data_IF_855562911671
#
_entry.id   IF_855562911671
#
_cell.length_a   1.000
_cell.length_b   1.000
_cell.length_c   1.000
_cell.angle_alpha   90.00
_cell.angle_beta   90.00
_cell.angle_gamma   90.00
#
_symmetry.space_group_name_H-M   'P 1'
#
loop_
_entity.id
_entity.type
_entity.pdbx_description
1 polymer ?
#
# COMPACT_ATOMS: atom_id res chain seq x y z
N UNK A 1 42.20 26.16 -69.46
CA UNK A 1 42.13 24.68 -68.92
C UNK A 1 40.87 24.47 -67.54
N UNK A 2 39.74 24.30 -67.93
CA UNK A 2 38.57 24.86 -66.93
C UNK A 2 37.94 23.43 -66.24
N UNK A 3 38.23 23.32 -64.70
CA UNK A 3 38.52 22.56 -63.96
C UNK A 3 37.16 22.54 -63.47
N UNK A 4 36.17 21.52 -63.68
CA UNK A 4 35.13 20.88 -63.05
C UNK A 4 34.98 20.55 -61.96
N UNK A 5 34.39 20.73 -60.78
CA UNK A 5 34.33 20.58 -59.45
C UNK A 5 33.02 19.72 -59.36
N UNK A 6 33.15 19.00 -58.65
CA UNK A 6 31.63 18.04 -59.15
C UNK A 6 31.44 17.87 -57.63
N UNK A 7 30.85 18.44 -56.98
CA UNK A 7 29.94 18.68 -55.61
C UNK A 7 29.12 17.12 -55.74
N UNK A 8 29.79 15.74 -55.07
CA UNK A 8 28.68 14.82 -54.50
C UNK A 8 27.85 15.05 -52.85
N UNK A 9 26.70 15.17 -52.99
CA UNK A 9 26.04 15.26 -51.82
C UNK A 9 25.79 14.05 -51.08
N UNK A 10 26.37 13.86 -49.79
CA UNK A 10 25.74 12.86 -49.12
C UNK A 10 24.63 13.01 -48.08
N UNK A 11 23.79 12.75 -49.03
CA UNK A 11 22.43 12.25 -48.28
C UNK A 11 22.93 11.39 -47.11
N UNK A 12 22.55 12.34 -45.58
CA UNK A 12 22.50 11.65 -44.67
C UNK A 12 21.38 10.81 -44.51
N UNK A 13 20.68 10.03 -43.81
CA UNK A 13 19.45 9.16 -43.81
C UNK A 13 19.15 8.96 -42.42
N UNK A 14 18.57 10.30 -42.15
CA UNK A 14 18.29 9.78 -40.23
C UNK A 14 17.41 8.64 -40.15
N UNK A 15 17.84 7.79 -39.83
CA UNK A 15 16.86 6.63 -39.12
C UNK A 15 16.54 7.14 -37.85
N UNK A 16 15.32 7.83 -37.44
CA UNK A 16 14.86 7.84 -36.40
C UNK A 16 15.13 6.30 -36.32
N UNK A 17 15.30 6.19 -35.24
CA UNK A 17 14.67 4.40 -34.33
C UNK A 17 14.47 4.73 -33.64
N UNK A 18 12.70 3.99 -34.09
CA UNK A 18 11.48 4.24 -32.96
C UNK A 18 12.13 3.32 -32.35
N UNK A 19 12.22 4.07 -30.66
CA UNK A 19 12.86 2.99 -29.78
C UNK A 19 11.30 2.23 -29.47
N UNK A 20 11.46 1.14 -30.07
CA UNK A 20 10.32 0.16 -29.53
C UNK A 20 10.77 -0.51 -27.92
N UNK A 21 9.70 -0.10 -27.12
CA UNK A 21 9.62 -0.78 -25.60
C UNK A 21 9.92 -2.01 -25.83
N UNK A 22 11.05 -2.38 -25.40
CA UNK A 22 11.71 -3.49 -25.30
C UNK A 22 11.12 -4.23 -24.37
N UNK A 23 10.36 -5.98 -24.66
CA UNK A 23 9.59 -6.55 -23.55
C UNK A 23 10.63 -6.67 -22.61
N UNK A 24 10.37 -6.87 -21.40
CA UNK A 24 11.01 -7.42 -20.22
C UNK A 24 11.54 -9.10 -20.68
N UNK A 25 12.87 -8.71 -20.52
CA UNK A 25 13.45 -10.32 -20.45
C UNK A 25 12.44 -11.57 -19.70
N UNK A 26 12.01 -12.42 -20.34
CA UNK A 26 11.25 -13.90 -19.50
C UNK A 26 10.11 -13.35 -19.70
N UNK A 27 9.09 -12.52 -20.79
CA UNK A 27 8.04 -12.27 -21.18
C UNK A 27 7.75 -13.04 -22.33
N UNK A 28 6.47 -13.56 -22.45
CA UNK A 28 5.84 -14.01 -23.23
C UNK A 28 6.18 -13.47 -24.70
N UNK A 29 6.15 -14.04 -25.95
CA UNK A 29 6.80 -13.05 -27.17
C UNK A 29 5.70 -12.78 -27.86
N UNK A 30 4.36 -12.76 -27.68
CA UNK A 30 2.86 -12.58 -27.73
C UNK A 30 1.87 -11.34 -26.93
N UNK A 31 3.25 -11.03 -25.75
CA UNK A 31 2.71 -9.79 -25.05
C UNK A 31 2.92 -8.29 -25.35
N UNK A 32 3.45 -8.64 -26.30
CA UNK A 32 3.70 -7.07 -26.97
C UNK A 32 2.05 -7.01 -27.47
N UNK A 33 1.36 -7.71 -28.21
CA UNK A 33 0.14 -7.66 -28.09
C UNK A 33 -0.67 -6.81 -27.31
N UNK A 34 -0.22 -6.73 -26.07
CA UNK A 34 -0.96 -6.32 -24.93
C UNK A 34 -0.35 -4.91 -24.97
N UNK A 35 0.82 -4.41 -24.90
CA UNK A 35 1.72 -3.43 -25.01
C UNK A 35 1.04 -2.16 -26.06
N UNK A 36 0.82 -2.80 -27.42
CA UNK A 36 0.52 -2.54 -28.84
C UNK A 36 -1.03 -2.00 -28.03
N UNK A 37 -1.83 -2.66 -27.63
CA UNK A 37 -3.40 -2.31 -27.58
C UNK A 37 -3.43 -1.49 -26.40
N UNK A 38 -2.58 -1.30 -25.29
CA UNK A 38 -2.58 -0.28 -24.35
C UNK A 38 -2.15 1.08 -24.93
N UNK A 39 -1.13 1.04 -25.67
CA UNK A 39 -0.86 2.46 -26.52
C UNK A 39 -2.21 2.56 -27.31
N UNK A 40 -2.61 1.93 -27.92
CA UNK A 40 -4.06 2.58 -28.45
C UNK A 40 -5.07 2.72 -27.83
N UNK A 41 -5.25 2.16 -26.39
CA UNK A 41 -6.31 3.10 -25.32
C UNK A 41 -6.02 4.38 -24.98
N UNK A 42 -4.38 4.43 -24.49
CA UNK A 42 -3.46 5.75 -24.31
C UNK A 42 -3.99 6.83 -23.05
N UNK A 43 -5.39 5.68 -22.48
CA UNK A 43 -4.93 5.87 -20.82
C UNK A 43 -5.44 4.81 -20.17
N UNK A 44 -4.69 5.37 -18.59
CA UNK A 44 -5.10 4.27 -17.44
C UNK A 44 -6.25 5.23 -16.32
N UNK A 45 -6.99 4.67 -15.93
CA UNK A 45 -7.28 5.22 -14.79
C UNK A 45 -7.40 4.60 -13.50
N UNK A 46 -6.60 5.15 -12.31
CA UNK A 46 -6.10 4.33 -11.02
C UNK A 46 -6.93 5.13 -9.70
N UNK A 47 -7.64 4.25 -9.42
CA UNK A 47 -8.04 4.73 -7.75
C UNK A 47 -7.16 4.02 -6.25
N UNK A 48 -6.71 5.30 -5.48
CA UNK A 48 -5.35 4.60 -5.10
C UNK A 48 -5.58 5.36 -3.67
N UNK A 49 -5.31 4.30 -2.62
CA UNK A 49 -4.86 4.71 -1.42
C UNK A 49 -3.87 4.91 -1.20
N UNK A 50 -2.43 5.30 -1.58
CA UNK A 50 -1.32 5.20 -2.24
C UNK A 50 -1.04 6.56 -2.17
N UNK A 51 -0.48 7.92 -0.83
CA UNK A 51 -0.07 9.06 -1.05
C UNK A 51 0.82 9.43 -2.25
N UNK A 52 -0.15 10.75 -3.11
CA UNK A 52 0.90 11.05 -4.28
C UNK A 52 1.97 11.18 -4.01
N UNK A 53 3.15 11.41 -3.56
CA UNK A 53 4.48 11.67 -3.22
C UNK A 53 4.76 10.36 -3.52
N UNK A 54 4.49 9.05 -2.74
CA UNK A 54 4.88 7.80 -3.73
C UNK A 54 4.52 6.99 -4.48
N UNK A 55 3.20 7.48 -4.90
CA UNK A 55 3.00 6.90 -6.18
C UNK A 55 3.65 7.51 -7.75
N UNK A 56 4.05 8.72 -7.50
CA UNK A 56 4.64 9.34 -8.91
C UNK A 56 5.64 8.88 -8.91
N UNK A 57 7.03 8.64 -8.43
CA UNK A 57 7.90 7.41 -9.13
C UNK A 57 7.31 6.47 -10.12
N UNK A 58 6.46 5.44 -9.44
CA UNK A 58 6.18 4.66 -10.50
C UNK A 58 5.53 5.40 -11.72
N UNK A 59 4.39 6.01 -11.60
CA UNK A 59 3.94 6.74 -13.00
C UNK A 59 4.99 6.98 -13.85
N UNK A 60 5.89 7.98 -13.07
CA UNK A 60 6.88 8.36 -13.93
C UNK A 60 7.94 7.51 -14.69
N UNK A 61 8.24 6.49 -13.85
CA UNK A 61 8.75 4.85 -14.46
C UNK A 61 7.90 3.94 -15.59
N UNK A 62 6.96 4.23 -15.42
CA UNK A 62 6.09 3.45 -16.38
C UNK A 62 5.69 4.33 -17.81
N UNK A 63 5.31 5.69 -17.20
CA UNK A 63 5.05 6.33 -18.51
C UNK A 63 6.59 6.65 -19.28
N UNK A 64 7.55 6.33 -18.56
CA UNK A 64 8.82 6.65 -19.72
C UNK A 64 8.96 5.05 -20.09
N UNK A 65 8.64 4.03 -19.70
CA UNK A 65 8.57 2.61 -20.41
C UNK A 65 7.97 2.38 -21.52
N UNK A 66 6.23 3.08 -21.36
CA UNK A 66 4.85 2.90 -21.81
C UNK A 66 4.68 4.56 -22.54
N UNK A 67 5.47 5.35 -23.33
CA UNK A 67 5.14 6.57 -24.13
C UNK A 67 3.74 6.40 -24.56
N UNK A 68 3.01 7.13 -24.43
CA UNK A 68 1.69 7.26 -25.20
C UNK A 68 0.29 6.86 -24.21
N UNK A 69 0.73 6.46 -22.59
CA UNK A 69 -0.27 5.93 -22.20
C UNK A 69 -0.20 7.05 -20.89
N UNK A 70 -1.36 7.88 -21.16
CA UNK A 70 -1.39 8.44 -19.67
C UNK A 70 -1.97 8.35 -18.24
N UNK A 71 -1.63 8.38 -17.06
CA UNK A 71 -1.94 7.67 -16.44
C UNK A 71 -2.90 8.59 -15.34
N UNK A 72 -4.19 8.52 -15.47
CA UNK A 72 -4.62 9.09 -14.37
C UNK A 72 -5.13 8.72 -12.78
N UNK A 73 -4.61 9.32 -12.17
CA UNK A 73 -4.56 8.27 -10.90
C UNK A 73 -5.46 9.79 -9.62
N UNK A 74 -6.14 9.02 -9.15
CA UNK A 74 -7.07 9.28 -7.99
C UNK A 74 -6.52 8.65 -6.32
N UNK A 75 -6.16 10.01 -5.68
CA UNK A 75 -5.67 10.08 -4.67
C UNK A 75 -6.72 10.03 -3.34
N UNK A 76 -6.85 9.29 -3.44
CA UNK A 76 -7.80 9.52 -1.59
C UNK A 76 -7.75 8.47 -0.63
N UNK A 77 -8.10 8.14 0.68
CA UNK A 77 -8.40 7.67 1.45
C UNK A 77 -9.02 6.09 0.98
N UNK A 78 -8.79 5.27 1.66
CA UNK A 78 -8.78 3.68 1.80
C UNK A 78 -10.06 3.31 1.54
N UNK A 79 -10.66 3.87 2.30
CA UNK A 79 -12.82 4.02 2.52
C UNK A 79 -13.40 4.36 1.69
N UNK A 80 -12.99 5.85 0.66
CA UNK A 80 -13.29 6.82 -0.24
C UNK A 80 -13.06 6.11 -1.37
N UNK A 81 -11.67 5.25 -1.48
CA UNK A 81 -11.51 4.31 -2.75
C UNK A 81 -12.64 3.46 -2.89
N UNK A 82 -13.27 2.77 -1.32
CA UNK A 82 -14.28 1.65 -2.02
C UNK A 82 -15.42 2.33 -2.25
N UNK A 83 -15.88 3.47 -1.34
CA UNK A 83 -17.24 3.90 -1.67
C UNK A 83 -17.66 4.61 -3.32
N UNK A 84 -16.72 5.37 -2.97
CA UNK A 84 -16.33 5.48 -4.80
C UNK A 84 -16.47 4.98 -5.65
N UNK A 85 -15.58 3.68 -5.80
CA UNK A 85 -15.85 2.70 -6.79
C UNK A 85 -17.40 2.26 -6.71
N UNK A 86 -17.68 1.97 -5.99
CA UNK A 86 -19.28 1.16 -5.75
C UNK A 86 -20.18 1.86 -5.88
N UNK A 87 -20.48 3.06 -5.26
CA UNK A 87 -21.04 4.38 -6.07
C UNK A 87 -20.92 4.29 -7.71
N UNK A 88 -20.28 4.64 -8.21
CA UNK A 88 -19.74 4.64 -9.58
C UNK A 88 -20.41 3.53 -10.74
N UNK A 89 -19.91 2.44 -9.82
CA UNK A 89 -20.25 0.67 -10.99
C UNK A 89 -21.96 0.46 -10.58
N UNK A 90 -22.75 1.24 -9.54
CA UNK A 90 -23.61 1.13 -9.30
C UNK A 90 -24.74 1.97 -9.51
N UNK A 91 -24.23 3.18 -10.51
CA UNK A 91 -24.68 3.89 -11.03
C UNK A 91 -24.94 3.81 -12.89
N UNK A 92 -24.02 2.87 -12.98
CA UNK A 92 -23.34 2.73 -14.03
C UNK A 92 -22.45 3.74 -14.98
N UNK A 93 -21.77 4.10 -14.00
CA UNK A 93 -20.75 5.20 -14.45
C UNK A 93 -19.50 4.45 -15.26
N UNK A 94 -18.80 5.42 -15.42
CA UNK A 94 -17.59 5.19 -15.62
C UNK A 94 -16.86 5.09 -14.29
N UNK A 95 -16.04 3.79 -14.19
CA UNK A 95 -15.14 4.06 -12.99
C UNK A 95 -13.52 3.71 -13.44
N UNK A 96 -12.43 3.41 -12.50
CA UNK A 96 -11.45 3.10 -12.55
C UNK A 96 -10.92 1.94 -13.30
N UNK A 97 -10.09 1.80 -13.87
CA UNK A 97 -9.27 0.76 -14.49
C UNK A 97 -8.69 -0.22 -13.80
N UNK A 98 -8.07 0.44 -12.50
CA UNK A 98 -7.26 -0.74 -11.14
C UNK A 98 -7.58 0.46 -10.13
N UNK A 99 -7.63 -0.42 -9.39
CA UNK A 99 -8.05 0.03 -7.79
C UNK A 99 -6.88 -0.98 -6.88
N UNK A 100 -5.96 0.32 -6.44
CA UNK A 100 -4.77 -0.10 -5.00
C UNK A 100 -4.67 0.86 -4.05
N UNK A 101 -5.03 -0.11 -3.32
CA UNK A 101 -5.71 0.05 -2.04
C UNK A 101 -4.74 -0.59 -0.74
N UNK A 102 -4.77 0.00 0.50
CA UNK A 102 -4.29 -0.93 1.53
C UNK A 102 -5.49 -0.95 2.89
N UNK A 103 -7.01 -0.87 2.32
CA UNK A 103 -7.44 -1.45 2.92
C UNK A 103 -7.99 -2.99 2.73
N UNK A 104 -7.12 -3.99 2.58
CA UNK A 104 -6.91 -5.10 2.45
C UNK A 104 -8.28 -6.02 1.93
N UNK A 105 -9.11 -5.80 3.51
CA UNK A 105 -10.58 -6.24 3.70
C UNK A 105 -11.39 -5.40 2.79
N UNK A 106 -11.37 -3.91 2.29
CA UNK A 106 -12.29 -3.51 1.14
C UNK A 106 -12.09 -3.84 -0.28
N UNK A 107 -10.91 -4.28 -0.40
CA UNK A 107 -10.19 -4.87 -1.33
C UNK A 107 -10.70 -6.29 -2.02
N UNK A 108 -10.60 -6.84 -0.88
CA UNK A 108 -11.23 -8.74 -0.87
C UNK A 108 -12.71 -8.57 -1.17
N UNK A 109 -13.19 -7.83 -0.56
CA UNK A 109 -14.79 -7.34 -0.67
C UNK A 109 -15.00 -7.33 -2.46
N UNK A 110 -14.56 -6.80 -2.95
CA UNK A 110 -14.73 -5.82 -4.09
C UNK A 110 -14.33 -7.01 -5.16
N UNK A 111 -13.24 -7.97 -4.93
CA UNK A 111 -13.08 -8.98 -5.66
C UNK A 111 -13.64 -10.32 -5.73
N UNK A 112 -14.09 -10.09 -4.42
CA UNK A 112 -14.97 -11.18 -4.31
C UNK A 112 -16.61 -11.16 -4.62
N UNK A 113 -16.78 -10.07 -4.65
CA UNK A 113 -18.17 -9.31 -5.16
C UNK A 113 -18.17 -9.42 -6.49
N UNK A 114 -17.40 -9.94 -7.54
CA UNK A 114 -16.82 -10.35 -8.42
C UNK A 114 -16.54 -8.93 -9.67
N UNK A 115 -16.47 -7.77 -9.51
CA UNK A 115 -15.98 -6.22 -9.84
C UNK A 115 -14.07 -6.67 -9.95
N UNK A 116 -13.27 -7.68 -9.84
CA UNK A 116 -11.95 -7.86 -10.42
C UNK A 116 -11.82 -8.91 -11.43
N UNK A 117 -11.41 -8.48 -12.45
CA UNK A 117 -10.63 -9.19 -13.30
C UNK A 117 -9.96 -10.58 -13.29
N UNK A 118 -10.41 -11.70 -13.61
CA UNK A 118 -9.55 -12.85 -13.28
C UNK A 118 -8.14 -12.40 -14.28
N UNK A 119 -6.90 -12.17 -14.58
CA UNK A 119 -5.69 -12.37 -14.99
C UNK A 119 -4.51 -12.65 -14.40
N UNK A 120 -4.13 -13.77 -14.86
CA UNK A 120 -2.31 -14.50 -14.66
C UNK A 120 -1.79 -13.07 -14.91
N UNK A 121 -0.99 -12.46 -13.87
CA UNK A 121 -0.51 -11.80 -14.36
C UNK A 121 1.11 -12.30 -14.62
N UNK A 122 2.26 -12.14 -14.94
CA UNK A 122 3.28 -13.10 -16.16
C UNK A 122 4.28 -12.97 -14.73
N UNK A 123 4.06 -12.06 -14.03
CA UNK A 123 4.93 -11.64 -12.64
C UNK A 123 4.26 -12.58 -11.22
N UNK A 124 3.33 -13.47 -11.67
CA UNK A 124 2.68 -13.51 -10.36
C UNK A 124 3.34 -14.72 -9.96
N UNK A 125 4.34 -15.58 -10.06
CA UNK A 125 5.02 -16.17 -9.37
C UNK A 125 6.25 -16.27 -8.52
N UNK A 126 6.41 -14.37 -8.62
CA UNK A 126 7.56 -14.26 -8.35
C UNK A 126 7.06 -13.22 -7.06
N UNK A 127 6.15 -13.35 -6.82
CA UNK A 127 5.69 -12.97 -5.39
C UNK A 127 5.12 -14.07 -4.52
N UNK A 128 4.85 -13.53 -3.27
CA UNK A 128 4.71 -14.75 -1.86
C UNK A 128 3.18 -15.03 -2.60
N UNK A 129 2.97 -16.34 -2.21
CA UNK A 129 1.66 -17.12 -2.46
C UNK A 129 0.14 -16.71 -1.54
N UNK A 130 0.80 -15.82 -0.28
CA UNK A 130 -0.24 -15.26 0.18
C UNK A 130 -0.67 -14.03 -0.25
N UNK A 131 0.02 -13.39 -1.05
CA UNK A 131 -0.07 -11.92 -1.48
C UNK A 131 -1.10 -12.39 -3.21
N UNK A 132 -1.07 -13.36 -3.49
CA UNK A 132 -2.41 -13.90 -4.91
C UNK A 132 -3.56 -14.51 -4.37
N UNK A 133 -4.42 -14.01 -4.82
CA UNK A 133 -6.04 -14.45 -4.89
C UNK A 133 -6.30 -14.93 -6.20
N UNK A 134 -6.75 -15.89 -6.44
CA UNK A 134 -7.61 -16.27 -7.46
C UNK A 134 -6.97 -15.90 -8.75
N UNK A 135 -6.34 -15.43 -9.42
CA UNK A 135 -5.22 -14.39 -10.61
C UNK A 135 -6.40 -13.05 -10.40
N UNK A 136 -6.89 -12.99 -9.36
CA UNK A 136 -8.08 -11.62 -9.54
C UNK A 136 -7.05 -10.72 -8.47
N UNK A 137 -6.74 -10.95 -7.31
CA UNK A 137 -5.81 -9.48 -6.29
C UNK A 137 -4.74 -9.56 -6.14
N UNK A 138 -3.98 -8.77 -6.16
CA UNK A 138 -2.55 -9.32 -5.89
C UNK A 138 -2.16 -8.27 -4.44
N UNK A 139 -1.07 -8.47 -3.99
CA UNK A 139 -0.47 -7.96 -3.08
C UNK A 139 0.93 -7.14 -3.85
N UNK A 140 1.22 -5.89 -3.63
CA UNK A 140 1.98 -5.19 -4.38
C UNK A 140 3.56 -4.59 -2.86
N UNK A 141 2.98 -5.02 -1.99
CA UNK A 141 3.68 -4.42 -0.61
C UNK A 141 4.06 -5.20 0.40
N UNK A 142 5.45 -4.95 0.89
CA UNK A 142 5.46 -5.96 2.40
C UNK A 142 5.48 -4.78 3.63
N UNK A 143 4.48 -3.91 3.77
CA UNK A 143 4.34 -3.09 4.73
C UNK A 143 4.11 -3.40 6.02
N UNK A 144 5.21 -3.27 7.74
CA UNK A 144 4.64 -3.30 8.73
C UNK A 144 3.43 -2.18 9.43
N UNK A 145 3.18 -2.83 10.56
CA UNK A 145 2.38 -1.91 11.38
C UNK A 145 3.07 -1.81 12.38
N UNK A 146 3.62 0.13 12.77
CA UNK A 146 4.46 0.32 13.57
C UNK A 146 3.96 0.90 14.63
N UNK A 147 4.49 0.57 15.61
CA UNK A 147 4.60 1.50 17.19
C UNK A 147 5.51 2.90 16.25
N UNK A 148 4.84 4.36 16.81
CA UNK A 148 5.72 5.82 16.49
C UNK A 148 5.70 6.64 17.72
N UNK A 149 6.57 6.75 18.40
CA UNK A 149 6.84 7.93 19.50
C UNK A 149 7.67 8.97 19.18
N UNK A 150 6.81 9.88 19.89
CA UNK A 150 8.00 11.03 19.86
C UNK A 150 9.50 11.02 20.85
N UNK A 151 10.23 10.82 20.29
CA UNK A 151 11.66 10.51 21.27
C UNK A 151 11.96 11.67 21.99
N UNK A 152 11.90 12.63 22.14
CA UNK A 152 12.03 13.94 23.30
C UNK A 152 10.84 13.76 24.21
N UNK A 153 10.01 12.84 24.45
CA UNK A 153 9.08 12.94 25.07
C UNK A 153 9.06 11.72 25.73
N UNK A 154 9.37 10.83 25.07
CA UNK A 154 9.02 8.93 25.30
C UNK A 154 10.53 8.75 25.80
N UNK A 155 10.73 8.28 26.97
CA UNK A 155 11.80 7.79 27.40
C UNK A 155 12.30 6.48 26.14
N UNK A 156 13.95 6.59 26.00
CA UNK A 156 14.29 5.34 25.13
C UNK A 156 13.74 3.99 26.51
N UNK A 157 13.80 4.24 27.07
CA UNK A 157 13.30 2.69 28.43
C UNK A 157 12.26 2.94 28.53
N UNK A 158 11.14 3.60 28.13
CA UNK A 158 9.76 3.53 27.61
C UNK A 158 9.42 2.87 26.95
N UNK A 159 10.10 3.27 25.74
CA UNK A 159 10.08 2.42 24.10
C UNK A 159 9.15 0.50 24.36
N UNK A 160 7.98 0.87 24.43
CA UNK A 160 7.34 -0.38 24.27
C UNK A 160 7.80 -1.37 23.00
N UNK A 161 7.98 -2.60 23.85
CA UNK A 161 8.73 -3.87 22.46
C UNK A 161 7.63 -4.65 22.04
N UNK A 162 6.57 -4.77 22.97
CA UNK A 162 5.33 -5.88 22.50
C UNK A 162 4.33 -4.92 23.02
N UNK A 163 3.36 -5.92 22.53
CA UNK A 163 1.73 -5.85 22.78
C UNK A 163 1.24 -5.14 24.08
N UNK A 164 1.76 -6.15 24.68
CA UNK A 164 1.51 -6.01 26.28
C UNK A 164 2.65 -4.74 26.81
N UNK A 165 3.75 -4.47 26.39
CA UNK A 165 4.57 -3.21 26.99
C UNK A 165 3.83 -2.15 26.34
N UNK A 166 3.30 -2.50 25.30
CA UNK A 166 2.52 -1.01 24.49
C UNK A 166 0.94 -0.93 25.64
N UNK A 167 0.37 -1.89 25.72
CA UNK A 167 -1.21 -2.01 26.76
C UNK A 167 -0.58 -1.58 28.32
N UNK A 168 0.54 -2.21 29.18
CA UNK A 168 0.68 -1.30 30.30
C UNK A 168 1.49 0.18 30.20
N UNK A 169 2.35 0.51 29.14
CA UNK A 169 2.46 1.81 29.07
C UNK A 169 1.63 2.84 29.21
N UNK A 170 0.34 2.47 28.11
CA UNK A 170 -0.02 3.77 27.99
C UNK A 170 -1.31 3.91 28.67
N UNK A 171 -1.30 2.87 29.77
CA UNK A 171 -2.18 3.30 31.18
C UNK A 171 -1.89 4.23 32.18
N UNK A 172 -0.14 4.68 32.04
CA UNK A 172 0.10 5.41 33.04
C UNK A 172 -0.44 6.77 32.81
N UNK A 173 -0.55 7.47 33.68
CA UNK A 173 -1.09 8.99 33.50
C UNK A 173 -0.22 10.04 32.62
N UNK A 174 0.84 9.56 32.20
CA UNK A 174 1.53 10.14 31.05
C UNK A 174 1.27 10.31 29.77
N UNK A 175 0.28 9.34 29.54
CA UNK A 175 -0.11 8.84 28.12
C UNK A 175 -1.30 9.53 27.94
N UNK A 176 -2.13 9.89 29.18
CA UNK A 176 -3.66 10.52 28.98
C UNK A 176 -3.80 11.24 27.87
N UNK A 177 -4.76 11.24 26.91
CA UNK A 177 -4.62 12.28 25.71
C UNK A 177 -3.80 11.91 24.94
N UNK A 178 -2.57 11.16 24.92
CA UNK A 178 -1.61 11.46 24.52
C UNK A 178 -0.97 10.26 23.40
N UNK A 179 -1.96 9.07 23.16
CA UNK A 179 -1.75 7.93 22.50
C UNK A 179 -3.16 8.31 21.16
N UNK A 180 -2.75 7.97 20.15
CA UNK A 180 -3.22 7.96 18.94
C UNK A 180 -3.54 6.69 18.07
N UNK A 181 -4.06 6.37 16.84
CA UNK A 181 -4.05 5.37 16.50
C UNK A 181 -5.31 6.12 15.41
N UNK A 182 -5.79 5.03 14.46
CA UNK A 182 -6.77 5.03 13.15
C UNK A 182 -8.14 5.30 14.19
N UNK A 183 -8.92 6.17 13.20
CA UNK A 183 -10.06 6.42 13.80
C UNK A 183 -10.97 5.01 12.49
N UNK A 184 -11.25 3.78 13.38
CA UNK A 184 -11.63 2.80 12.43
C UNK A 184 -13.17 2.78 11.98
N UNK A 185 -14.09 3.69 12.21
CA UNK A 185 -15.26 3.92 11.15
C UNK A 185 -14.70 4.73 9.80
N UNK A 186 -13.23 5.25 10.18
CA UNK A 186 -13.30 6.30 8.95
C UNK A 186 -12.08 5.99 7.80
N UNK A 187 -11.60 5.37 8.14
CA UNK A 187 -10.34 4.41 7.93
C UNK A 187 -10.22 2.94 7.50
N UNK A 188 -10.46 2.61 6.59
CA UNK A 188 -10.70 1.32 6.32
C UNK A 188 -9.24 0.37 6.22
N UNK A 189 -8.28 1.05 6.31
CA UNK A 189 -6.66 0.25 6.82
C UNK A 189 -6.82 0.24 8.22
N UNK A 190 -7.35 1.28 8.81
CA UNK A 190 -7.44 1.01 10.27
C UNK A 190 -8.15 -0.08 10.91
N UNK A 191 -9.66 0.08 10.24
CA UNK A 191 -10.72 -0.86 10.74
C UNK A 191 -9.64 -2.69 10.43
N UNK A 192 -9.20 -2.68 9.26
CA UNK A 192 -8.20 -3.69 8.88
C UNK A 192 -7.40 -4.14 9.83
N UNK A 193 -6.25 -3.48 10.40
CA UNK A 193 -5.36 -3.76 11.39
C UNK A 193 -6.02 -4.28 12.61
N UNK A 194 -6.77 -3.20 12.97
CA UNK A 194 -7.57 -3.76 14.30
C UNK A 194 -8.31 -5.02 14.45
N UNK A 195 -9.00 -5.57 13.06
CA UNK A 195 -9.59 -6.66 12.87
C UNK A 195 -8.58 -7.88 13.15
N UNK A 196 -7.47 -7.54 12.67
CA UNK A 196 -6.17 -8.57 12.45
C UNK A 196 -5.76 -8.62 13.75
N UNK A 197 -5.28 -7.13 14.45
CA UNK A 197 -4.80 -7.36 16.35
C UNK A 197 -5.91 -8.34 16.88
N UNK A 198 -7.14 -7.94 16.62
CA UNK A 198 -8.31 -9.09 17.07
C UNK A 198 -8.04 -10.75 17.02
N UNK A 199 -7.27 -10.46 15.65
CA UNK A 199 -7.47 -12.72 15.57
C UNK A 199 -5.95 -12.94 16.02
N UNK A 200 -4.78 -11.60 16.01
CA UNK A 200 -3.39 -12.31 16.56
C UNK A 200 -3.46 -12.65 18.12
N UNK A 201 -3.75 -11.33 18.66
CA UNK A 201 -3.16 -10.77 20.06
C UNK A 201 -4.20 -11.26 21.39
N UNK A 202 -3.85 -12.60 21.77
CA UNK A 202 -4.81 -12.86 22.57
C UNK A 202 -5.88 -12.36 23.94
N UNK A 203 -4.99 -10.91 23.97
CA UNK A 203 -5.34 -10.24 24.82
C UNK A 203 -5.70 -9.11 24.22
N UNK A 204 -6.54 -8.88 23.48
CA UNK A 204 -7.06 -7.72 22.70
C UNK A 204 -7.61 -7.10 23.34
N UNK A 205 -9.17 -7.72 23.94
CA UNK A 205 -9.48 -6.97 24.92
C UNK A 205 -9.25 -5.99 26.53
N UNK A 206 -7.85 -6.20 26.78
CA UNK A 206 -6.97 -6.05 27.65
C UNK A 206 -6.61 -4.32 26.59
N UNK A 207 -6.21 -4.41 25.49
CA UNK A 207 -5.80 -3.57 24.28
C UNK A 207 -6.88 -2.40 23.84
N UNK A 208 -7.78 -2.83 23.88
CA UNK A 208 -9.27 -2.15 24.30
C UNK A 208 -9.74 -1.50 25.51
N UNK A 209 -9.47 -1.67 26.34
CA UNK A 209 -9.91 -1.05 27.35
C UNK A 209 -8.31 -0.16 27.80
N UNK A 210 -7.75 -0.56 27.47
CA UNK A 210 -6.09 0.47 27.84
C UNK A 210 -6.09 1.70 26.55
N UNK A 211 -6.76 1.55 25.50
CA UNK A 211 -7.02 2.88 24.98
C UNK A 211 -8.23 3.89 25.37
N UNK A 212 -8.79 3.31 25.88
CA UNK A 212 -10.47 3.75 26.59
C UNK A 212 -9.55 4.37 27.84
N UNK A 213 -8.97 4.41 28.91
CA UNK A 213 -8.04 4.78 30.32
C UNK A 213 -7.73 5.46 29.31
N UNK A 214 -6.15 5.29 28.41
CA UNK A 214 -5.91 6.78 27.72
C UNK A 214 -6.31 7.79 27.15
N UNK A 215 -7.77 7.46 27.48
CA UNK A 215 -8.52 8.08 25.84
C UNK A 215 -8.18 8.52 24.59
N UNK A 216 -7.78 7.41 23.83
CA UNK A 216 -7.21 7.81 22.63
C UNK A 216 -7.57 8.49 21.48
N UNK A 217 -7.21 9.03 21.09
CA UNK A 217 -7.27 10.40 19.77
C UNK A 217 -7.41 9.58 18.47
N UNK A 218 -8.19 9.51 17.98
CA UNK A 218 -8.19 8.69 16.75
C UNK A 218 -8.14 9.77 15.28
N UNK A 219 -7.78 9.17 14.46
CA UNK A 219 -7.15 9.56 13.19
C UNK A 219 -7.85 9.06 12.04
N UNK A 220 -7.54 9.57 10.53
CA UNK A 220 -8.12 9.24 9.93
C UNK A 220 -7.18 9.23 8.91
N UNK A 221 -6.13 9.45 8.69
CA UNK A 221 -4.53 9.02 8.04
C UNK A 221 -3.23 8.86 9.02
N UNK A 222 -2.26 7.89 8.18
CA UNK A 222 -0.87 7.81 9.21
C UNK A 222 -0.05 9.34 8.91
N UNK A 223 -0.86 10.12 8.14
CA UNK A 223 0.31 11.32 7.86
C UNK A 223 -0.79 12.72 9.06
N UNK A 224 -1.51 12.48 9.55
CA UNK A 224 -2.29 13.04 10.85
C UNK A 224 -1.73 12.54 11.94
N UNK A 225 -1.60 11.17 11.90
CA UNK A 225 -0.99 10.61 13.75
C UNK A 225 0.56 10.78 13.37
N UNK A 226 1.41 11.46 12.24
CA UNK A 226 2.94 11.48 12.41
C UNK A 226 2.50 13.28 12.24
N UNK A 227 2.25 14.19 12.09
CA UNK A 227 2.40 15.34 12.17
C UNK A 227 1.76 15.16 13.97
N UNK A 228 1.18 15.00 14.90
CA UNK A 228 0.28 15.18 16.11
C UNK A 228 1.85 14.46 17.00
N UNK A 229 2.39 13.43 16.37
CA UNK A 229 3.50 12.81 17.49
C UNK A 229 4.79 13.77 17.37
N UNK A 230 5.28 14.33 16.05
CA UNK A 230 6.29 14.91 16.06
C UNK A 230 6.20 16.22 16.08
N UNK A 231 5.07 16.83 16.52
CA UNK A 231 4.52 18.10 17.08
C UNK A 231 4.63 17.81 18.99
N UNK A 232 4.78 16.76 19.26
CA UNK A 232 4.35 16.05 21.10
C UNK A 232 2.86 16.45 21.15
N UNK A 233 1.76 17.00 20.30
CA UNK A 233 0.73 16.46 20.77
C UNK A 233 0.11 14.96 21.40
N UNK A 234 0.71 14.65 20.32
CA UNK A 234 0.44 12.83 20.77
C UNK A 234 2.21 12.51 20.96
N UNK A 235 1.95 11.37 22.53
CA UNK A 235 3.87 10.93 22.36
C UNK A 235 3.61 9.99 21.55
N UNK A 236 2.78 9.00 21.35
CA UNK A 236 2.74 7.66 20.72
C UNK A 236 1.60 7.47 20.64
N UNK A 237 1.75 6.68 18.98
CA UNK A 237 0.68 5.93 17.91
C UNK A 237 0.98 4.62 17.72
N UNK A 238 -0.11 3.86 17.45
CA UNK A 238 -0.49 2.50 17.17
C UNK A 238 -1.08 2.31 15.71
N UNK A 239 -0.77 1.06 15.14
CA UNK A 239 -0.73 0.53 14.01
C UNK A 239 -0.48 1.64 12.89
N UNK A 240 0.61 2.44 13.14
CA UNK A 240 0.76 3.30 12.43
C UNK A 240 1.83 2.85 10.80
N UNK A 241 1.36 3.09 9.67
CA UNK A 241 2.07 2.29 8.67
C UNK A 241 4.02 2.51 8.45
N UNK A 242 4.33 1.90 8.78
CA UNK A 242 5.96 1.45 8.72
C UNK A 242 6.30 2.32 8.06
N UNK A 243 5.85 2.02 6.86
CA UNK A 243 6.41 2.38 5.61
C UNK A 243 6.80 4.10 5.90
N UNK A 244 6.24 5.08 5.71
CA UNK A 244 5.57 5.99 5.85
C UNK A 244 6.38 6.60 7.53
N UNK A 245 6.03 5.77 8.07
CA UNK A 245 6.67 6.22 9.47
C UNK A 245 8.75 6.26 9.80
N UNK A 246 8.75 5.26 8.82
CA UNK A 246 10.34 4.91 8.89
C UNK A 246 11.20 5.99 7.72
N UNK A 247 10.28 6.39 6.78
CA UNK A 247 10.95 7.85 5.50
C UNK A 247 10.89 8.81 6.88
N UNK A 248 9.45 9.12 7.71
CA UNK A 248 10.12 10.52 7.71
C UNK A 248 10.88 10.41 9.48
N UNK A 249 11.34 9.83 9.91
CA UNK A 249 11.89 9.18 11.09
C UNK A 249 13.50 9.98 10.44
N UNK A 250 14.01 9.40 8.94
CA UNK A 250 15.05 9.89 8.27
C UNK A 250 14.98 11.21 8.05
N UNK A 251 13.68 12.05 8.34
CA UNK A 251 13.96 13.58 8.21
C UNK A 251 13.70 14.31 9.12
N UNK A 252 13.09 13.88 10.09
CA UNK A 252 12.62 14.02 11.39
C UNK A 252 13.20 13.83 12.58
N UNK A 253 14.02 14.44 13.41
CA UNK A 253 14.70 13.46 14.27
C UNK A 253 14.08 12.94 15.77
N UNK A 254 12.95 13.69 15.76
CA UNK A 254 11.66 13.40 17.03
C UNK A 254 10.88 12.20 16.89
N UNK A 255 10.83 11.75 15.87
CA UNK A 255 10.48 10.22 15.21
C UNK A 255 11.12 9.26 15.62
N UNK A 256 10.44 8.19 16.40
CA UNK A 256 11.05 7.02 16.51
C UNK A 256 9.69 5.74 16.02
N UNK A 257 10.64 4.86 15.62
CA UNK A 257 9.91 4.11 14.99
C UNK A 257 10.00 2.41 15.49
N UNK A 258 9.38 1.39 16.16
CA UNK A 258 9.22 0.63 17.01
C UNK A 258 8.80 -0.39 16.31
N UNK A 259 9.09 -1.47 15.82
CA UNK A 259 8.46 -2.54 15.37
C UNK A 259 8.07 -3.61 16.88
N UNK A 260 6.55 -3.98 16.90
CA UNK A 260 6.63 -5.12 17.79
C UNK A 260 7.52 -6.13 17.87
N UNK A 261 8.29 -7.09 18.79
CA UNK A 261 8.62 -8.15 18.89
C UNK A 261 7.95 -9.62 19.19
N UNK A 262 7.12 -9.35 19.88
CA UNK A 262 5.97 -10.55 19.66
C UNK A 262 5.55 -10.87 18.77
N UNK A 263 4.92 -10.06 17.88
CA UNK A 263 4.53 -10.08 16.18
C UNK A 263 4.26 -8.93 15.87
N UNK A 264 5.02 -8.57 14.33
CA UNK A 264 4.26 -7.35 13.75
C UNK A 264 3.44 -7.96 12.85
N UNK A 265 1.96 -7.07 12.18
CA UNK A 265 1.75 -7.49 11.48
C UNK A 265 2.51 -6.76 10.06
N UNK A 266 2.48 -7.25 8.90
CA UNK A 266 2.81 -6.89 7.67
C UNK A 266 1.59 -6.57 6.92
N UNK A 267 0.93 -5.87 6.25
CA UNK A 267 0.06 -5.45 4.73
C UNK A 267 0.57 -5.19 3.94
N UNK A 268 -0.23 -5.61 3.14
CA UNK A 268 0.17 -5.36 0.98
C UNK A 268 -0.82 -4.68 0.60
N UNK A 269 -0.50 -3.96 0.31
CA UNK A 269 -1.41 -2.76 -0.91
C UNK A 269 -1.62 -3.77 -2.32
N UNK A 270 -3.51 -4.02 -2.24
CA UNK A 270 -3.63 -4.73 -3.37
C UNK A 270 -4.23 -4.21 -4.19
N UNK A 271 -3.94 -4.83 -4.89
CA UNK A 271 -4.29 -4.30 -6.94
C UNK A 271 -4.95 -5.08 -7.16
N UNK A 272 -5.82 -4.65 -7.88
CA UNK A 272 -6.61 -5.83 -9.00
C UNK A 272 -7.54 -4.79 -10.09
N UNK A 273 -7.51 -5.47 -11.22
CA UNK A 273 -8.03 -4.87 -12.76
C UNK A 273 -9.42 -4.52 -12.54
N UNK A 274 -10.45 -3.52 -12.43
CA UNK A 274 -11.63 -3.54 -12.89
C UNK A 274 -12.02 -4.64 -13.59
N UNK A 275 -12.83 -5.51 -13.73
CA UNK A 275 -13.73 -6.37 -14.81
C UNK A 275 -14.57 -5.29 -15.62
N UNK A 276 -15.32 -4.26 -15.24
CA UNK A 276 -15.81 -3.37 -16.36
C UNK A 276 -14.69 -2.22 -16.82
N UNK A 277 -13.24 -2.18 -16.42
CA UNK A 277 -12.28 -1.69 -17.51
C UNK A 277 -12.45 -1.35 -18.75
N UNK A 278 -12.75 0.09 -18.87
CA UNK A 278 -12.14 0.47 -19.98
C UNK A 278 -11.24 0.68 -20.91
N UNK A 279 -9.95 0.63 -20.20
CA UNK A 279 -8.64 0.47 -20.76
C UNK A 279 -7.77 -0.76 -20.46
N UNK A 280 -8.54 -1.65 -20.54
CA UNK A 280 -7.94 -3.27 -19.82
C UNK A 280 -6.48 -3.62 -20.05
N UNK A 281 -5.92 -3.31 -21.83
CA UNK A 281 -4.65 -3.68 -21.45
C UNK A 281 -3.95 -3.16 -20.49
N UNK A 282 -4.38 -1.26 -20.61
CA UNK A 282 -3.34 -0.79 -19.86
C UNK A 282 -3.56 -0.82 -18.15
N UNK A 283 -4.38 -1.18 -17.88
CA UNK A 283 -4.72 -2.01 -16.41
C UNK A 283 -3.55 -3.32 -16.35
N UNK A 284 -3.95 -4.02 -16.89
CA UNK A 284 -2.55 -5.59 -17.62
C UNK A 284 -1.59 -5.25 -17.06
N UNK A 285 -1.34 -4.37 -18.33
CA UNK A 285 0.53 -3.52 -18.55
C UNK A 285 1.02 -2.87 -17.03
N UNK A 286 0.14 -2.52 -16.49
CA UNK A 286 -0.25 -1.60 -15.03
C UNK A 286 0.63 -2.55 -13.69
N UNK A 287 0.10 -3.85 -13.95
CA UNK A 287 -0.81 -4.64 -12.97
C UNK A 287 0.78 -5.44 -13.03
N UNK A 288 1.31 -6.23 -14.07
CA UNK A 288 2.40 -6.62 -14.62
C UNK A 288 3.39 -5.77 -14.30
N UNK A 289 3.63 -4.92 -14.43
CA UNK A 289 4.88 -3.81 -14.32
C UNK A 289 4.64 -3.40 -12.54
N UNK A 290 3.90 -3.51 -12.08
CA UNK A 290 4.13 -3.28 -10.29
C UNK A 290 4.46 -4.39 -9.76
N UNK A 291 3.97 -5.41 -10.45
CA UNK A 291 5.04 -6.89 -9.95
C UNK A 291 6.21 -7.03 -10.60
N UNK A 292 6.84 -6.15 -11.54
CA UNK A 292 8.01 -6.59 -12.16
C UNK A 292 8.81 -6.68 -11.08
N UNK A 293 10.44 -6.86 -11.55
CA UNK A 293 11.49 -6.09 -10.86
C UNK A 293 11.73 -5.26 -10.93
N UNK A 294 11.40 -4.80 -11.90
CA UNK A 294 11.64 -2.61 -12.36
C UNK A 294 10.72 -2.35 -10.91
N UNK A 295 9.34 -2.74 -11.67
CA UNK A 295 8.47 -1.61 -10.61
C UNK A 295 8.64 -1.95 -9.08
N UNK A 296 9.03 -3.64 -8.50
CA UNK A 296 9.28 -3.82 -7.15
C UNK A 296 10.55 -2.56 -6.56
N UNK A 297 11.22 -2.51 -7.35
CA UNK A 297 12.77 -1.87 -7.63
C UNK A 297 12.38 -0.86 -7.19
N UNK A 298 11.54 0.36 -8.63
CA UNK A 298 10.43 1.87 -8.02
C UNK A 298 10.35 1.63 -6.83
N UNK A 299 9.34 0.71 -6.18
CA UNK A 299 8.59 0.69 -4.63
C UNK A 299 9.49 1.09 -3.83
N UNK A 300 10.44 -0.19 -3.53
CA UNK A 300 11.75 0.09 -3.14
C UNK A 300 12.57 1.49 -2.73
N UNK A 301 13.51 1.83 -3.72
CA UNK A 301 13.53 3.02 -3.68
C UNK A 301 13.62 4.43 -4.30
N UNK A 302 12.71 4.35 -4.84
CA UNK A 302 12.11 5.92 -5.44
C UNK A 302 10.51 6.18 -4.35
N UNK A 303 9.66 5.41 -4.33
CA UNK A 303 8.34 4.99 -3.40
C UNK A 303 8.60 4.99 -1.67
N UNK A 304 9.57 4.47 -1.55
CA UNK A 304 9.90 4.20 -0.32
C UNK A 304 9.07 2.99 0.38
N UNK A 305 7.97 2.39 -0.38
CA UNK A 305 7.22 1.15 0.36
C UNK A 305 8.49 -0.03 0.04
N UNK A 306 7.78 -0.45 1.16
CA UNK A 306 8.44 -2.20 1.37
C UNK A 306 8.02 -3.44 -0.01
N UNK A 307 9.22 -3.36 -1.07
CA UNK A 307 9.02 -3.93 -2.13
C UNK A 307 8.34 -5.65 -1.22
N UNK A 308 7.02 -6.02 -1.88
CA UNK A 308 7.14 -7.59 -1.59
C UNK A 308 8.16 -9.04 -2.33
N UNK A 309 8.84 -8.80 -3.33
CA UNK A 309 9.37 -9.52 -4.23
C UNK A 309 10.66 -9.65 -3.45
N UNK A 310 10.76 -10.79 -3.41
CA UNK A 310 12.63 -11.66 -2.54
C UNK A 310 13.52 -10.91 -3.10
N UNK A 311 13.59 -11.28 -4.92
CA UNK A 311 15.05 -10.80 -5.52
C UNK A 311 15.03 -9.21 -5.87
N UNK A 312 14.37 -8.29 -5.02
CA UNK A 312 14.33 -6.61 -5.28
C UNK A 312 15.40 -6.29 -3.74
N UNK A 313 16.23 -5.77 -4.35
CA UNK A 313 17.38 -4.85 -3.48
C UNK A 313 17.16 -3.93 -3.24
N UNK A 314 17.81 -2.69 -2.35
CA UNK A 314 17.26 -1.57 -1.72
C UNK A 314 16.88 -1.37 -0.59
N UNK A 315 16.42 0.16 -0.17
CA UNK A 315 16.47 0.55 1.02
C UNK A 315 15.14 -0.20 1.99
N UNK A 316 14.06 -0.23 0.98
CA UNK A 316 12.84 -0.95 1.95
C UNK A 316 12.75 -2.11 1.10
N UNK A 317 12.80 -3.13 1.70
CA UNK A 317 12.42 -4.80 1.30
C UNK A 317 11.98 -5.76 2.12
N UNK A 318 11.59 -6.40 2.04
CA UNK A 318 10.73 -7.63 2.58
C UNK A 318 11.76 -8.15 3.30
N UNK A 319 13.20 -8.67 2.69
CA UNK A 319 14.07 -9.38 2.97
C UNK A 319 14.81 -8.09 4.01
N UNK A 320 14.86 -7.37 4.31
CA UNK A 320 15.53 -6.13 5.27
C UNK A 320 14.60 -5.99 6.27
N UNK A 321 13.23 -6.09 6.12
CA UNK A 321 12.48 -6.51 6.67
C UNK A 321 12.71 -7.57 8.39
N UNK A 322 12.72 -8.77 7.24
CA UNK A 322 12.78 -10.02 7.82
C UNK A 322 14.48 -10.07 8.58
N UNK A 323 15.06 -9.65 8.17
CA UNK A 323 16.21 -9.21 9.13
C UNK A 323 16.73 -8.67 10.49
N UNK A 324 15.50 -7.98 10.23
CA UNK A 324 15.42 -6.95 11.28
C UNK A 324 15.18 -7.44 12.59
N UNK A 325 13.73 -8.34 11.99
CA UNK A 325 12.84 -8.85 13.66
C UNK A 325 12.34 -10.00 13.34
N UNK A 326 13.06 -10.74 12.24
CA UNK A 326 12.65 -12.21 12.54
C UNK A 326 11.72 -12.65 11.86
N UNK A 327 11.79 -13.46 10.59
CA UNK A 327 10.64 -14.48 9.84
C UNK A 327 9.33 -14.74 10.88
N UNK A 328 10.19 -15.25 11.86
CA UNK A 328 9.03 -15.74 12.77
C UNK A 328 8.23 -14.50 13.78
N UNK A 329 8.29 -13.53 13.79
CA UNK A 329 7.45 -12.55 14.15
C UNK A 329 6.62 -12.17 13.17
N UNK A 330 7.06 -11.79 11.93
CA UNK A 330 6.41 -11.56 10.66
C UNK A 330 5.00 -12.26 10.50
N UNK A 331 3.79 -11.59 10.62
CA UNK A 331 2.21 -12.02 10.74
C UNK A 331 1.92 -11.17 9.27
N UNK A 332 2.25 -11.84 8.04
CA UNK A 332 1.55 -11.62 6.98
C UNK A 332 0.03 -11.15 6.79
N UNK A 333 -0.39 -10.52 6.73
CA UNK A 333 -2.07 -10.48 6.11
C UNK A 333 -2.26 -10.83 4.77
N UNK A 334 -3.14 -12.08 4.80
CA UNK A 334 -2.88 -12.53 3.70
C UNK A 334 -4.03 -12.08 2.52
N UNK A 335 -4.11 -11.71 1.27
CA UNK A 335 -4.83 -11.51 0.41
C UNK A 335 -5.69 -12.48 0.06
N UNK A 336 -6.28 -12.72 0.89
CA UNK A 336 -7.32 -14.18 1.06
C UNK A 336 -9.10 -13.18 1.48
N UNK A 337 -10.45 -14.13 0.82
CA UNK A 337 -11.37 -13.89 1.43
C UNK A 337 -11.99 -13.84 3.19
N UNK A 338 -10.66 -14.67 3.77
CA UNK A 338 -10.98 -14.49 5.68
C UNK A 338 -10.51 -13.36 5.77
N UNK A 339 -10.07 -12.54 5.31
CA UNK A 339 -10.44 -10.93 5.74
C UNK A 339 -11.93 -10.23 6.00
N UNK A 340 -12.96 -10.74 5.14
CA UNK A 340 -14.28 -10.55 5.10
C UNK A 340 -15.14 -10.89 6.80
N UNK A 341 -14.19 -12.05 6.94
CA UNK A 341 -14.98 -11.98 8.81
C UNK A 341 -15.65 -11.29 9.04
N UNK A 342 -14.72 -9.89 9.12
CA UNK A 342 -15.42 -8.62 9.95
C UNK A 342 -16.22 -7.75 9.10
N UNK A 343 -16.03 -7.58 7.89
CA UNK A 343 -16.86 -6.95 7.15
C UNK A 343 -18.49 -7.16 6.57
N UNK A 344 -18.97 -8.55 7.08
CA UNK A 344 -20.19 -8.59 7.17
C UNK A 344 -21.35 -7.72 8.34
N UNK A 345 -22.56 -7.35 7.69
CA UNK A 345 -23.10 -6.13 8.46
C UNK A 345 -23.16 -6.47 10.36
N UNK A 346 -23.45 -7.46 10.58
CA UNK A 346 -23.83 -7.68 12.06
C UNK A 346 -22.29 -7.99 12.80
N UNK A 347 -21.30 -8.64 12.11
CA UNK A 347 -20.10 -8.13 12.92
C UNK A 347 -18.88 -7.50 12.97
N UNK A 348 -19.48 -6.69 11.98
CA UNK A 348 -18.86 -5.13 11.37
C UNK A 348 -19.27 -4.00 12.84
N UNK A 349 -21.12 -4.24 12.93
CA UNK A 349 -21.84 -3.29 13.58
C UNK A 349 -21.17 -3.89 14.93
N UNK A 350 -21.21 -5.27 15.32
CA UNK A 350 -20.79 -5.35 16.61
C UNK A 350 -19.36 -4.75 17.05
N UNK A 351 -18.59 -5.67 16.14
CA UNK A 351 -16.99 -4.64 16.65
C UNK A 351 -17.01 -3.32 16.49
N UNK A 352 -17.70 -2.35 15.72
CA UNK A 352 -18.02 -1.13 16.11
C UNK A 352 -18.28 -0.89 17.36
N UNK A 353 -19.40 -1.05 17.73
CA UNK A 353 -19.95 -0.89 19.00
C UNK A 353 -19.35 -1.08 20.26
N UNK A 354 -18.83 -2.57 20.28
CA UNK A 354 -17.45 -2.83 21.48
C UNK A 354 -16.37 -1.84 21.28
N UNK A 355 -16.11 -1.75 20.04
CA UNK A 355 -15.01 -0.45 20.00
C UNK A 355 -15.00 0.73 20.79
N UNK A 356 -16.68 1.43 20.33
CA UNK A 356 -17.07 2.27 21.19
C UNK A 356 -17.66 2.89 22.23
N UNK A 357 -17.38 1.62 22.92
CA UNK A 357 -17.82 1.15 24.36
C UNK A 357 -16.82 1.08 25.03
N UNK A 358 -15.54 0.81 24.76
CA UNK A 358 -14.20 0.14 25.18
C UNK A 358 -13.50 1.56 24.97
N UNK A 359 -12.72 1.76 23.78
CA UNK A 359 -11.71 2.74 23.19
C UNK A 359 -12.05 4.12 22.69
N UNK A 360 -13.13 4.08 22.71
CA UNK A 360 -13.95 5.24 22.27
C UNK A 360 -14.33 6.47 23.54
N UNK A 361 -14.69 5.61 24.52
CA UNK A 361 -15.23 6.71 25.41
C UNK A 361 -14.75 7.76 26.06
N UNK A 362 -15.21 8.55 25.75
CA UNK A 362 -14.92 10.41 25.70
C UNK A 362 -14.67 11.18 27.01
#
# INVERSE_FOLDING_TARGET
MKMKMTVAAAAAGLFASSAFAQLPAGYPADYQKVVDAAKKEGKLVLYGATDSKATQPLIKDFSALYPGITVEYNDMNSTEVYNRFISEVASGGATADVVWSSAMDLQMRLASDGYALKYKSVEASKIPGWAVWDDQAYGTTFEPAAIVYNKRLVDAKEVPQTHADFVNLIKQPKFKDKVTTYDIEKSGVGFMFMTQDAREYPKFQELENAFGEAKVRVQSSTGTMMERISSGENLIGYNVLGSYALVRAKSDPSIGVQLPKDYTLVMSRVVFINKGAKNVNAAKLWLDYMLSHRGQTVIANDSKLYAIRADVTGETTSADLVKQIGQDKIKPVPVHPILLQFLGPAKRMAFLKQWKETAGKK
#
